data_IF_702716193902
#
_entry.id   IF_702716193902
#
_cell.length_a   1.000
_cell.length_b   1.000
_cell.length_c   1.000
_cell.angle_alpha   90.00
_cell.angle_beta   90.00
_cell.angle_gamma   90.00
#
_symmetry.space_group_name_H-M   'P 1'
#
loop_
_entity.id
_entity.type
_entity.pdbx_description
1 polymer ?
#
# COMPACT_ATOMS: atom_id res chain seq x y z
N UNK A 1 33.29 -4.79 23.32
CA UNK A 1 31.39 -5.55 23.41
C UNK A 1 30.47 -4.45 22.36
N UNK A 2 29.89 -4.36 21.75
CA UNK A 2 28.71 -3.84 21.07
C UNK A 2 27.39 -3.51 22.07
N UNK A 3 27.65 -2.26 23.15
CA UNK A 3 25.91 -1.92 23.04
C UNK A 3 25.15 -1.58 22.77
N UNK A 4 24.07 -2.69 21.93
CA UNK A 4 23.04 -2.52 21.54
C UNK A 4 22.16 -1.91 22.26
N UNK A 5 22.05 -0.22 22.98
CA UNK A 5 21.35 0.21 23.38
C UNK A 5 19.82 0.36 22.76
N UNK A 6 18.60 -0.32 23.57
CA UNK A 6 17.27 -0.20 23.55
C UNK A 6 17.15 1.46 22.94
N UNK A 7 17.33 1.72 21.50
CA UNK A 7 16.22 2.87 20.87
C UNK A 7 14.73 2.10 21.30
N UNK A 8 14.29 2.23 22.15
CA UNK A 8 12.77 2.51 22.66
C UNK A 8 12.41 3.48 21.60
N UNK A 9 11.71 2.93 20.14
CA UNK A 9 11.07 3.86 19.21
C UNK A 9 10.07 4.64 19.98
N UNK A 10 10.32 5.95 20.11
CA UNK A 10 8.82 6.72 20.38
C UNK A 10 7.53 6.44 19.65
N UNK A 11 7.04 6.50 20.33
CA UNK A 11 5.48 6.61 19.77
C UNK A 11 4.86 7.58 18.66
N UNK A 12 5.76 8.84 18.06
CA UNK A 12 5.80 9.05 16.89
C UNK A 12 6.47 8.56 15.95
N UNK A 13 7.05 7.85 16.06
CA UNK A 13 7.77 6.90 15.00
C UNK A 13 6.77 5.75 14.64
N UNK A 14 5.46 5.62 15.50
CA UNK A 14 4.38 4.95 14.70
C UNK A 14 3.28 4.99 13.96
N UNK A 15 3.45 6.49 13.50
CA UNK A 15 2.50 7.64 12.64
C UNK A 15 3.43 7.40 11.22
N UNK A 16 4.19 6.56 11.47
CA UNK A 16 4.94 6.08 9.77
C UNK A 16 4.47 4.59 9.27
N UNK A 17 3.40 4.39 9.85
CA UNK A 17 2.83 2.89 8.99
C UNK A 17 2.20 3.65 7.92
N UNK A 18 2.79 3.48 6.72
CA UNK A 18 2.38 3.83 5.40
C UNK A 18 1.58 2.47 5.46
N UNK A 19 0.35 2.21 5.17
CA UNK A 19 -0.72 1.57 4.64
C UNK A 19 -0.86 1.19 3.33
N UNK A 20 -1.35 0.10 3.21
CA UNK A 20 -1.72 -0.49 1.60
C UNK A 20 -2.94 -0.45 1.27
N UNK A 21 -3.54 0.11 0.35
CA UNK A 21 -4.87 0.48 -0.34
C UNK A 21 -4.61 -1.00 -1.33
N UNK A 22 -5.65 -1.38 -2.37
CA UNK A 22 -5.54 -2.89 -3.55
C UNK A 22 -6.53 -1.92 -4.43
N UNK A 23 -5.91 -2.02 -5.67
CA UNK A 23 -6.43 -1.30 -6.68
C UNK A 23 -6.06 -2.34 -7.79
N UNK A 24 -6.90 -2.66 -8.77
CA UNK A 24 -7.10 -3.51 -9.69
C UNK A 24 -6.52 -2.39 -10.91
N UNK A 25 -6.07 -2.72 -11.91
CA UNK A 25 -4.98 -1.85 -12.56
C UNK A 25 -5.36 -2.61 -13.86
N UNK A 26 -6.38 -3.82 -13.97
CA UNK A 26 -6.93 -4.49 -15.23
C UNK A 26 -7.53 -3.52 -15.88
N UNK A 27 -7.02 -3.15 -17.82
CA UNK A 27 -7.88 -1.77 -18.22
C UNK A 27 -7.09 -0.76 -18.40
N UNK A 28 -6.28 -0.35 -17.69
CA UNK A 28 -5.58 0.76 -17.11
C UNK A 28 -4.05 0.79 -18.57
N UNK A 29 -4.14 1.89 -19.02
CA UNK A 29 -3.48 1.97 -19.73
C UNK A 29 -1.87 1.83 -19.37
N UNK A 30 -0.66 1.41 -20.04
CA UNK A 30 0.11 0.71 -19.49
C UNK A 30 0.83 -0.27 -17.70
N UNK A 31 -0.54 -0.61 -17.42
CA UNK A 31 -0.27 -1.41 -16.73
C UNK A 31 0.23 -2.91 -17.21
N UNK A 32 0.58 -3.65 -16.20
CA UNK A 32 1.06 -4.95 -16.37
C UNK A 32 -0.20 -5.82 -16.88
N UNK A 33 -0.70 -6.36 -17.74
CA UNK A 33 -2.17 -7.48 -17.85
C UNK A 33 -1.87 -8.59 -17.09
N UNK A 34 -0.69 -9.39 -16.51
CA UNK A 34 -0.37 -10.46 -15.77
C UNK A 34 -0.39 -10.13 -14.08
N UNK A 35 -0.24 -8.97 -13.86
CA UNK A 35 -0.14 -8.49 -12.30
C UNK A 35 -1.00 -7.27 -11.92
N UNK A 36 -2.69 -7.49 -12.29
CA UNK A 36 -3.31 -6.63 -12.61
C UNK A 36 -3.79 -5.92 -11.41
N UNK A 37 -3.08 -6.57 -10.25
CA UNK A 37 -3.56 -6.41 -8.27
C UNK A 37 -2.45 -5.41 -8.27
N UNK A 38 -2.68 -4.29 -7.88
CA UNK A 38 -1.18 -3.23 -7.14
C UNK A 38 -2.10 -3.25 -5.47
N UNK A 39 -0.77 -3.12 -4.70
CA UNK A 39 -0.37 -2.56 -3.51
C UNK A 39 -0.45 -1.21 -3.53
N UNK A 40 -0.88 -0.27 -2.98
CA UNK A 40 -0.64 1.43 -3.70
C UNK A 40 -0.67 1.25 -2.01
N UNK A 41 0.58 2.94 -2.24
CA UNK A 41 0.89 3.30 -0.76
C UNK A 41 -0.57 4.89 -0.42
N UNK A 42 -1.53 4.65 0.71
CA UNK A 42 -2.53 5.32 1.05
C UNK A 42 -2.12 6.25 1.48
N UNK A 43 -0.82 7.17 0.95
CA UNK A 43 -0.41 8.91 1.26
C UNK A 43 -0.51 9.03 -0.10
N UNK A 44 0.11 8.59 -1.05
CA UNK A 44 0.61 9.38 -2.14
C UNK A 44 0.36 8.27 -3.44
N UNK A 45 -0.52 7.07 -3.33
CA UNK A 45 -0.88 6.52 -4.83
C UNK A 45 0.21 5.84 -5.28
N UNK A 46 1.33 5.79 -4.71
CA UNK A 46 2.30 4.88 -5.30
C UNK A 46 2.17 3.30 -5.55
N UNK A 47 2.45 3.10 -6.35
CA UNK A 47 3.08 1.19 -6.32
C UNK A 47 3.87 0.79 -5.49
N UNK A 48 3.76 0.05 -4.70
CA UNK A 48 4.30 -0.69 -3.53
C UNK A 48 4.91 -1.92 -4.21
N UNK A 49 3.89 -2.79 -5.04
CA UNK A 49 4.28 -4.17 -5.37
C UNK A 49 2.89 -4.50 -6.65
N UNK A 50 3.24 -5.45 -7.08
CA UNK A 50 1.94 -5.71 -8.03
C UNK A 50 1.81 -7.79 -7.68
N UNK A 51 0.58 -8.15 -7.84
CA UNK A 51 0.48 -8.96 -7.97
C UNK A 51 -0.88 -9.77 -9.11
N UNK A 52 -0.61 -11.00 -9.67
CA UNK A 52 -1.24 -11.88 -10.17
C UNK A 52 -3.06 -11.78 -9.64
N UNK A 53 -2.91 -12.11 -8.61
CA UNK A 53 -4.38 -12.17 -8.11
C UNK A 53 -4.36 -11.42 -6.64
N UNK A 54 -5.78 -10.93 -6.66
CA UNK A 54 -6.47 -9.97 -5.41
C UNK A 54 -5.76 -10.68 -4.10
N UNK A 55 -6.08 -11.99 -3.79
CA UNK A 55 -5.49 -12.74 -2.01
C UNK A 55 -4.41 -12.32 -1.49
N UNK A 56 -3.33 -12.87 -2.73
CA UNK A 56 -2.06 -11.95 -2.21
C UNK A 56 -2.08 -10.42 -2.15
N UNK A 57 -2.47 -9.92 -2.97
CA UNK A 57 -2.43 -8.27 -2.50
C UNK A 57 -3.06 -7.70 -1.39
N UNK A 58 -4.31 -8.88 -1.36
CA UNK A 58 -5.00 -8.71 0.38
C UNK A 58 -4.17 -8.62 1.33
N UNK A 59 -3.04 -9.51 1.53
CA UNK A 59 -2.36 -10.44 2.44
C UNK A 59 -0.91 -9.65 2.57
N UNK A 60 -0.72 -8.84 1.48
CA UNK A 60 0.49 -7.88 1.44
C UNK A 60 -0.15 -6.48 1.76
N UNK A 61 -1.19 -6.16 1.42
CA UNK A 61 -1.64 -4.93 2.05
C UNK A 61 -1.50 -4.64 3.74
N UNK A 62 -2.38 -6.02 4.13
CA UNK A 62 -2.82 -6.44 5.88
C UNK A 62 -1.23 -6.35 5.89
N UNK A 63 0.09 -6.68 5.34
CA UNK A 63 1.34 -6.02 5.96
C UNK A 63 1.78 -4.91 6.29
N UNK A 64 1.46 -4.45 5.53
CA UNK A 64 2.25 -2.64 5.19
C UNK A 64 1.61 -2.22 6.66
N UNK A 65 -0.02 -2.23 6.96
CA UNK A 65 -0.77 -1.32 7.98
C UNK A 65 -1.39 -2.39 8.59
N UNK A 66 -1.90 -1.84 9.84
CA UNK A 66 -2.67 -2.62 10.59
C UNK A 66 -4.48 -2.05 10.80
N UNK A 67 -4.38 -1.01 9.95
CA UNK A 67 -5.60 0.13 9.86
C UNK A 67 -6.27 -0.55 9.38
N UNK A 68 -8.05 0.01 9.86
CA UNK A 68 -9.17 -0.41 9.42
C UNK A 68 -9.30 -0.06 7.75
N UNK A 69 -8.48 0.85 7.12
CA UNK A 69 -8.43 1.15 5.53
C UNK A 69 -7.35 0.32 4.67
N UNK A 70 -6.47 -0.63 5.59
CA UNK A 70 -5.86 -1.31 4.84
C UNK A 70 -6.30 -2.59 3.95
N UNK A 71 -5.62 -2.77 2.91
CA UNK A 71 -6.71 -4.15 2.22
C UNK A 71 -7.87 -3.69 1.45
N UNK A 72 -8.36 -2.23 2.02
CA UNK A 72 -9.53 -1.87 0.88
C UNK A 72 -9.09 -1.79 -0.36
N UNK A 73 -10.05 -2.63 -1.32
CA UNK A 73 -10.14 -1.83 -2.63
C UNK A 73 -10.99 -0.64 -2.91
N UNK A 74 -9.94 -0.21 -3.63
CA UNK A 74 -10.24 1.66 -4.10
C UNK A 74 -10.25 1.70 -5.85
N UNK A 75 -11.36 2.32 -6.26
CA UNK A 75 -11.44 3.28 -7.67
C UNK A 75 -9.93 3.80 -8.45
N UNK A 76 -10.25 3.99 -9.49
CA UNK A 76 -9.59 5.00 -9.99
C UNK A 76 -9.15 6.26 -9.62
N UNK A 77 -10.23 6.61 -9.70
CA UNK A 77 -10.78 7.86 -8.76
C UNK A 77 -9.89 8.52 -7.64
N UNK A 78 -10.22 7.59 -6.46
CA UNK A 78 -9.38 7.55 -5.31
C UNK A 78 -7.93 7.29 -5.29
N UNK A 79 -7.25 6.71 -6.53
CA UNK A 79 -5.66 6.82 -7.08
C UNK A 79 -5.64 8.45 -7.39
N UNK A 80 -6.46 8.47 -8.36
CA UNK A 80 -6.21 10.27 -8.59
C UNK A 80 -6.01 11.17 -7.40
N UNK A 81 -7.15 11.08 -6.32
CA UNK A 81 -6.81 11.83 -5.24
C UNK A 81 -5.45 11.57 -4.19
N UNK A 82 -5.32 9.77 -4.24
CA UNK A 82 -4.12 9.77 -3.58
C UNK A 82 -2.97 10.72 -3.89
N UNK A 83 -2.69 10.93 -5.56
CA UNK A 83 -1.69 10.86 -6.23
C UNK A 83 -1.52 12.43 -6.38
N UNK A 84 -2.95 13.12 -5.47
CA UNK A 84 -3.08 14.64 -5.78
C UNK A 84 -3.35 15.16 -7.40
N UNK A 85 -4.02 14.40 -8.01
CA UNK A 85 -4.26 14.48 -9.43
C UNK A 85 -6.05 14.59 -9.72
N UNK A 86 -6.61 14.89 -8.33
CA UNK A 86 -8.39 14.92 -8.53
C UNK A 86 -8.27 16.65 -8.30
#
# INVERSE_FOLDING_TARGET
MKDFKDKKLGDDQLEEVTGGVIFNASGIIGSDPNMPWEVLDNRNGNVLCRFNNKADAERQAKSYGGGAMDSLEVDWNQVLKLRGQA
#
